data_IF_294988987783
#
_entry.id   IF_294988987783
#
_cell.length_a   1.000
_cell.length_b   1.000
_cell.length_c   1.000
_cell.angle_alpha   90.00
_cell.angle_beta   90.00
_cell.angle_gamma   90.00
#
_symmetry.space_group_name_H-M   'P 1'
#
loop_
_entity.id
_entity.type
_entity.pdbx_description
1 polymer ?
#
# COMPACT_ATOMS: atom_id res chain seq x y z
N UNK A 1 58.49 14.41 -12.95
CA UNK A 1 57.87 13.40 -13.13
C UNK A 1 57.41 12.62 -12.04
N UNK A 2 56.42 13.15 -11.02
CA UNK A 2 56.35 12.08 -10.03
C UNK A 2 55.88 10.68 -9.99
N UNK A 3 56.45 9.52 -9.57
CA UNK A 3 56.19 7.94 -8.90
C UNK A 3 55.13 8.59 -8.71
N UNK A 4 53.82 8.25 -9.57
CA UNK A 4 52.53 8.11 -8.93
C UNK A 4 52.98 6.62 -7.89
N UNK A 5 52.53 7.06 -6.89
CA UNK A 5 52.69 5.73 -5.30
C UNK A 5 51.43 5.14 -5.84
N UNK A 6 52.19 3.49 -6.00
CA UNK A 6 50.81 2.56 -6.59
C UNK A 6 49.97 2.40 -5.47
N UNK A 7 50.14 2.74 -4.58
CA UNK A 7 48.71 2.91 -3.44
C UNK A 7 47.89 4.08 -3.66
N UNK A 8 48.01 5.07 -4.11
CA UNK A 8 46.66 6.01 -4.63
C UNK A 8 46.05 5.41 -5.75
N UNK A 9 46.52 4.95 -6.55
CA UNK A 9 45.40 3.94 -7.71
C UNK A 9 44.77 3.23 -7.06
N UNK A 10 44.68 2.27 -6.49
CA UNK A 10 43.87 1.73 -5.48
C UNK A 10 43.37 2.02 -4.79
N UNK A 11 43.40 3.39 -4.09
CA UNK A 11 42.27 4.27 -3.66
C UNK A 11 41.80 5.03 -4.49
N UNK A 12 41.85 5.44 -5.73
CA UNK A 12 41.14 6.00 -5.92
C UNK A 12 39.94 4.81 -6.87
N UNK A 13 40.43 3.50 -7.26
CA UNK A 13 39.83 2.57 -7.85
C UNK A 13 38.84 2.22 -6.95
N UNK A 14 39.07 1.76 -5.49
CA UNK A 14 38.17 1.71 -4.54
C UNK A 14 36.89 2.53 -3.78
N UNK A 15 37.46 4.31 -4.53
CA UNK A 15 36.10 5.48 -3.99
C UNK A 15 35.60 5.11 -5.49
N UNK A 16 35.61 4.36 -6.82
CA UNK A 16 35.47 4.71 -7.66
C UNK A 16 33.90 3.89 -8.08
N UNK A 17 34.32 2.13 -6.98
CA UNK A 17 33.78 1.15 -7.12
C UNK A 17 32.32 1.35 -6.44
N UNK A 18 33.24 2.20 -4.87
CA UNK A 18 32.07 2.45 -4.12
C UNK A 18 31.11 3.29 -4.46
N UNK A 19 31.42 4.00 -4.68
CA UNK A 19 31.01 5.26 -5.57
C UNK A 19 29.75 4.89 -6.46
N UNK A 20 30.03 4.07 -7.55
CA UNK A 20 29.12 3.41 -8.69
C UNK A 20 28.20 2.16 -7.59
N UNK A 21 29.01 1.65 -6.68
CA UNK A 21 27.67 0.68 -6.08
C UNK A 21 26.62 1.63 -5.91
N UNK A 22 26.68 2.58 -4.87
CA UNK A 22 25.90 3.33 -4.48
C UNK A 22 24.74 4.65 -5.00
N UNK A 23 25.82 4.57 -6.28
CA UNK A 23 24.74 5.42 -7.05
C UNK A 23 23.44 4.18 -8.52
N UNK A 24 24.45 3.35 -8.32
CA UNK A 24 23.67 1.73 -8.77
C UNK A 24 22.06 2.00 -7.96
N UNK A 25 22.66 1.47 -6.26
CA UNK A 25 21.26 1.38 -5.01
C UNK A 25 20.36 2.02 -5.12
N UNK A 26 21.21 3.65 -5.37
CA UNK A 26 20.12 4.23 -5.21
C UNK A 26 19.15 5.05 -6.04
N UNK A 27 20.20 4.65 -7.26
CA UNK A 27 19.54 5.47 -8.86
C UNK A 27 18.60 4.42 -9.26
N UNK A 28 18.86 3.07 -9.38
CA UNK A 28 18.12 2.40 -10.22
C UNK A 28 17.69 1.38 -9.01
N UNK A 29 17.96 0.56 -8.14
CA UNK A 29 17.50 -0.86 -7.59
C UNK A 29 16.83 -0.12 -6.46
N UNK A 30 16.97 0.69 -5.98
CA UNK A 30 15.84 1.73 -4.82
C UNK A 30 14.75 1.94 -5.54
N UNK A 31 14.24 2.87 -6.38
CA UNK A 31 13.13 2.91 -7.18
C UNK A 31 12.83 1.82 -7.69
N UNK A 32 13.48 1.11 -8.31
CA UNK A 32 12.44 -0.10 -8.72
C UNK A 32 11.68 -1.23 -8.36
N UNK A 33 12.86 -1.38 -6.89
CA UNK A 33 11.66 -2.46 -5.59
C UNK A 33 10.50 -1.47 -4.60
N UNK A 34 10.92 0.42 -4.54
CA UNK A 34 9.97 0.86 -3.76
C UNK A 34 9.08 0.83 -4.78
N UNK A 35 9.02 1.47 -6.22
CA UNK A 35 8.14 0.94 -7.44
C UNK A 35 6.89 0.06 -7.44
N UNK A 36 7.62 -1.60 -7.22
CA UNK A 36 6.67 -2.87 -7.13
C UNK A 36 6.43 -2.97 -5.53
N UNK A 37 6.78 -2.79 -4.90
CA UNK A 37 6.17 -2.59 -3.30
C UNK A 37 5.47 -1.55 -2.82
N UNK A 38 4.60 -0.58 -3.64
CA UNK A 38 4.40 0.65 -2.89
C UNK A 38 2.79 0.64 -3.11
N UNK A 39 2.09 0.49 -2.26
CA UNK A 39 0.15 0.60 -2.12
C UNK A 39 -0.09 1.56 -3.19
N UNK A 40 0.62 3.08 -3.68
CA UNK A 40 0.37 4.15 -3.94
C UNK A 40 -0.30 4.41 -5.21
N UNK A 41 -0.34 3.25 -6.51
CA UNK A 41 -1.19 2.95 -7.53
C UNK A 41 -2.25 1.94 -7.02
N UNK A 42 -2.34 1.74 -5.88
CA UNK A 42 -3.42 1.07 -5.53
C UNK A 42 -4.54 2.25 -4.80
N UNK A 43 -3.69 3.10 -4.16
CA UNK A 43 -4.48 3.98 -3.43
C UNK A 43 -4.98 5.24 -4.46
N UNK A 44 -3.95 5.41 -5.16
CA UNK A 44 -4.80 6.58 -6.89
C UNK A 44 -5.77 6.00 -7.22
N UNK A 45 -6.19 4.44 -7.46
CA UNK A 45 -6.92 3.85 -7.94
C UNK A 45 -8.59 4.21 -7.23
N UNK A 46 -8.45 3.41 -5.91
CA UNK A 46 -8.97 3.68 -5.08
C UNK A 46 -9.59 4.91 -4.68
N UNK A 47 -9.04 6.38 -4.97
CA UNK A 47 -9.41 7.43 -4.93
C UNK A 47 -10.34 8.12 -5.81
N UNK A 48 -9.78 7.53 -6.89
CA UNK A 48 -10.86 7.97 -8.11
C UNK A 48 -12.42 7.26 -8.14
N UNK A 49 -12.14 5.76 -7.92
CA UNK A 49 -12.97 4.91 -7.64
C UNK A 49 -14.05 5.65 -6.66
N UNK A 50 -13.67 6.22 -5.60
CA UNK A 50 -14.53 6.39 -4.22
C UNK A 50 -15.11 8.11 -4.45
N UNK A 51 -14.01 8.94 -5.52
CA UNK A 51 -14.83 10.59 -5.92
C UNK A 51 -15.10 11.31 -4.80
N UNK A 52 -14.46 10.78 -4.08
CA UNK A 52 -14.30 11.96 -2.64
C UNK A 52 -15.44 11.56 -1.99
N UNK A 53 -16.17 10.38 -2.07
CA UNK A 53 -17.25 9.96 -0.90
C UNK A 53 -16.11 9.02 0.12
N UNK A 54 -16.27 8.77 1.47
CA UNK A 54 -16.18 8.00 2.56
C UNK A 54 -15.65 6.70 2.39
N UNK A 55 -14.53 6.53 2.70
CA UNK A 55 -14.12 5.09 2.82
C UNK A 55 -13.55 4.98 4.31
N UNK A 56 -14.39 3.54 4.64
CA UNK A 56 -13.76 2.37 5.83
C UNK A 56 -13.16 1.59 5.72
N UNK A 57 -12.11 1.33 6.99
CA UNK A 57 -11.37 -0.18 6.63
C UNK A 57 -12.19 -1.29 7.47
N UNK A 58 -12.28 -2.39 7.31
CA UNK A 58 -12.34 -3.54 8.26
C UNK A 58 -11.15 -4.60 8.14
N UNK A 59 -10.15 -4.73 9.33
CA UNK A 59 -9.01 -6.02 9.38
C UNK A 59 -9.61 -6.63 10.62
N UNK A 60 -9.88 -7.99 10.35
CA UNK A 60 -9.72 -8.97 11.59
C UNK A 60 -8.82 -8.97 12.54
N UNK A 61 -7.59 -8.76 12.43
CA UNK A 61 -6.59 -8.12 13.48
C UNK A 61 -6.40 -7.31 13.97
N UNK A 62 -6.72 -6.44 15.61
CA UNK A 62 -6.91 -5.20 15.54
C UNK A 62 -5.52 -4.51 15.47
N UNK A 63 -4.59 -4.76 15.79
CA UNK A 63 -3.27 -4.19 15.31
C UNK A 63 -2.82 -4.24 14.05
N UNK A 64 -3.16 -5.02 12.77
CA UNK A 64 -3.20 -4.75 11.65
C UNK A 64 -4.05 -3.34 11.07
N UNK A 65 -3.61 -2.55 10.34
CA UNK A 65 -4.51 -1.68 9.24
C UNK A 65 -3.72 -1.25 8.10
N UNK A 66 -4.41 -0.58 7.26
CA UNK A 66 -4.21 -0.04 6.00
C UNK A 66 -2.98 0.96 5.96
N UNK A 67 -2.11 1.02 6.47
CA UNK A 67 -1.36 2.56 6.89
C UNK A 67 -1.18 3.16 5.84
N UNK A 68 -0.22 2.12 4.57
CA UNK A 68 -0.19 2.81 3.76
C UNK A 68 -1.07 3.72 2.47
N UNK A 69 -2.42 2.73 2.73
CA UNK A 69 -3.41 3.62 1.55
C UNK A 69 -3.69 4.64 2.62
N UNK A 70 -4.25 4.42 4.05
CA UNK A 70 -4.57 5.43 4.55
C UNK A 70 -3.74 6.71 4.72
N UNK A 71 -2.35 7.03 4.84
CA UNK A 71 -1.08 7.63 4.08
C UNK A 71 -1.95 8.69 3.14
N UNK A 72 -1.73 7.87 1.76
CA UNK A 72 -1.95 8.50 0.99
C UNK A 72 -3.55 9.03 0.84
N UNK A 73 -4.90 8.29 1.55
CA UNK A 73 -5.75 9.55 1.85
C UNK A 73 -5.99 10.35 3.07
N UNK A 74 -4.28 10.76 3.46
CA UNK A 74 -4.45 12.01 4.65
C UNK A 74 -5.09 11.62 5.99
N UNK A 75 -5.07 10.16 6.06
CA UNK A 75 -5.72 9.80 7.47
C UNK A 75 -7.09 9.60 7.29
N UNK A 76 -8.23 10.08 6.53
CA UNK A 76 -9.42 10.07 6.10
C UNK A 76 -10.10 8.86 6.18
N UNK A 77 -9.37 7.80 6.36
CA UNK A 77 -10.02 6.38 6.46
C UNK A 77 -10.53 5.87 7.63
N UNK A 78 -11.86 5.59 7.94
CA UNK A 78 -12.63 5.62 8.80
C UNK A 78 -12.42 3.70 9.29
N UNK A 79 -12.81 3.54 10.45
CA UNK A 79 -13.22 2.25 11.06
C UNK A 79 -14.63 1.81 10.31
N UNK A 80 -14.88 0.40 9.91
CA UNK A 80 -16.65 0.21 9.32
C UNK A 80 -16.60 0.00 10.80
N UNK A 81 -16.43 -0.93 11.68
CA UNK A 81 -16.82 -1.58 13.02
C UNK A 81 -17.13 -0.83 14.24
N UNK A 82 -16.21 0.34 14.16
CA UNK A 82 -16.29 1.64 15.49
C UNK A 82 -17.75 2.77 14.58
N UNK A 83 -17.52 2.86 13.61
CA UNK A 83 -18.65 4.19 13.09
C UNK A 83 -19.56 3.27 12.37
N UNK A 84 -20.51 2.68 12.27
CA UNK A 84 -21.44 1.49 11.46
C UNK A 84 -21.89 2.58 10.51
N UNK A 85 -21.14 3.17 9.18
CA UNK A 85 -22.05 3.69 8.40
C UNK A 85 -22.83 3.42 7.59
N UNK A 86 -24.19 4.36 7.26
CA UNK A 86 -25.16 3.76 6.61
C UNK A 86 -24.93 3.64 4.89
N UNK A 87 -23.90 4.03 4.50
CA UNK A 87 -22.88 4.24 3.27
C UNK A 87 -21.90 4.53 2.92
N UNK A 88 -21.04 4.17 1.81
CA UNK A 88 -19.53 4.22 1.41
C UNK A 88 -19.02 3.17 0.69
N UNK A 89 -17.51 3.13 1.36
CA UNK A 89 -16.50 2.31 0.76
C UNK A 89 -15.80 1.60 1.47
N UNK A 90 -16.04 0.22 1.74
CA UNK A 90 -15.18 -0.50 2.35
C UNK A 90 -14.11 -1.50 1.55
N UNK A 91 -12.60 -1.00 2.27
CA UNK A 91 -11.48 -1.36 2.25
C UNK A 91 -11.12 -2.84 2.90
N UNK A 92 -11.04 -3.80 2.03
CA UNK A 92 -10.92 -5.27 3.32
C UNK A 92 -10.02 -5.80 2.71
N UNK A 93 -9.23 -7.16 2.96
CA UNK A 93 -8.56 -8.05 3.00
C UNK A 93 -9.45 -9.13 1.86
N UNK A 94 -9.06 -10.13 1.34
CA UNK A 94 -9.81 -11.38 0.67
C UNK A 94 -10.32 -12.02 2.29
N UNK A 95 -9.49 -12.59 3.03
CA UNK A 95 -9.59 -13.22 4.08
C UNK A 95 -10.04 -12.94 4.54
N UNK A 96 -9.92 -11.47 5.20
CA UNK A 96 -10.85 -10.64 6.43
C UNK A 96 -12.40 -10.67 5.65
N UNK A 97 -12.60 -10.34 4.59
CA UNK A 97 -13.95 -10.40 4.12
C UNK A 97 -14.62 -11.64 4.22
N UNK A 98 -14.20 -12.69 3.91
CA UNK A 98 -14.92 -13.98 4.30
C UNK A 98 -15.31 -14.02 5.60
N UNK A 99 -14.65 -13.75 6.90
CA UNK A 99 -15.00 -13.34 7.91
C UNK A 99 -16.27 -12.53 8.68
N UNK A 100 -16.23 -11.05 7.21
CA UNK A 100 -16.93 -9.73 7.48
C UNK A 100 -18.10 -10.11 6.73
N UNK A 101 -17.94 -10.95 6.27
CA UNK A 101 -19.64 -10.74 5.19
C UNK A 101 -20.85 -11.72 5.97
N UNK A 102 -20.42 -12.85 6.66
CA UNK A 102 -21.91 -13.14 7.30
C UNK A 102 -21.84 -12.66 8.49
N UNK A 103 -21.06 -11.40 9.23
CA UNK A 103 -21.69 -10.90 10.16
C UNK A 103 -22.88 -9.36 9.84
N UNK A 104 -22.30 -9.33 8.38
CA UNK A 104 -23.20 -7.98 8.13
C UNK A 104 -24.21 -8.19 6.77
N UNK A 105 -24.20 -8.81 5.86
CA UNK A 105 -24.97 -9.15 4.99
C UNK A 105 -26.47 -9.00 5.44
N UNK A 106 -27.01 -9.53 6.73
CA UNK A 106 -28.32 -8.89 7.05
C UNK A 106 -29.00 -7.63 6.75
N UNK A 107 -27.77 -6.52 7.24
CA UNK A 107 -27.95 -5.17 7.38
C UNK A 107 -27.23 -4.91 6.47
N UNK A 108 -26.41 -5.43 5.59
CA UNK A 108 -25.91 -4.24 4.26
C UNK A 108 -26.11 -5.00 3.13
N UNK A 109 -26.00 -4.42 1.99
CA UNK A 109 -25.36 -4.91 0.51
C UNK A 109 -24.18 -4.35 0.19
N UNK A 110 -23.38 -5.26 -0.49
CA UNK A 110 -21.50 -5.30 -0.68
C UNK A 110 -22.22 -5.06 -2.03
N UNK A 111 -21.58 -4.30 -2.96
CA UNK A 111 -21.10 -4.60 -4.22
C UNK A 111 -19.46 -4.50 -4.67
N UNK A 112 -18.99 -4.97 -5.13
CA UNK A 112 -17.47 -5.50 -5.58
C UNK A 112 -17.29 -4.50 -6.79
N UNK A 113 -16.27 -3.20 -6.06
CA UNK A 113 -16.41 -2.11 -7.54
C UNK A 113 -14.33 -2.47 -7.48
N UNK A 114 -13.82 -2.45 -7.16
CA UNK A 114 -12.14 -2.79 -7.58
C UNK A 114 -11.70 -4.08 -6.99
N UNK A 115 -10.74 -4.95 -7.46
CA UNK A 115 -10.07 -5.98 -6.87
C UNK A 115 -8.48 -5.11 -7.20
N UNK A 116 -7.17 -5.44 -6.61
CA UNK A 116 -6.04 -4.86 -6.46
C UNK A 116 -5.54 -6.45 -7.20
N UNK A 117 -4.26 -5.52 -8.27
CA UNK A 117 -3.96 -6.57 -8.96
C UNK A 117 -2.14 -7.46 -8.15
N UNK A 118 -2.35 -7.05 -7.07
CA UNK A 118 -1.04 -7.41 -6.26
C UNK A 118 -1.77 -7.27 -4.60
N UNK A 119 -0.59 -8.07 -3.97
CA UNK A 119 -0.74 -7.89 -2.49
C UNK A 119 -0.80 -6.39 -2.15
N UNK A 120 -1.67 -6.45 -0.72
CA UNK A 120 -0.89 -4.94 -0.24
C UNK A 120 -0.04 -4.87 0.61
N UNK A 121 0.39 -3.85 0.67
CA UNK A 121 1.94 -4.22 1.98
C UNK A 121 1.59 -4.43 3.13
N UNK A 122 0.71 -3.87 3.86
CA UNK A 122 0.36 -4.04 5.01
C UNK A 122 -0.37 -5.20 5.38
N UNK A 123 -1.45 -5.66 4.37
CA UNK A 123 -2.35 -6.85 4.98
C UNK A 123 -1.49 -8.47 4.70
N UNK A 124 -0.60 -8.15 3.45
CA UNK A 124 -0.01 -9.02 2.42
C UNK A 124 -1.20 -9.79 2.06
N UNK A 125 -2.31 -9.30 1.45
CA UNK A 125 -3.49 -9.94 0.85
C UNK A 125 -3.99 -9.58 -0.41
N UNK A 126 -4.94 -9.89 -1.29
CA UNK A 126 -5.56 -8.66 -2.36
C UNK A 126 -6.59 -8.11 -1.76
N UNK A 127 -6.37 -7.20 -2.19
CA UNK A 127 -7.64 -5.85 -1.36
C UNK A 127 -8.84 -5.85 -2.34
N UNK A 128 -10.03 -5.76 -2.09
CA UNK A 128 -11.38 -5.28 -2.34
C UNK A 128 -11.46 -3.83 -1.76
N UNK A 129 -12.10 -3.56 -2.71
CA UNK A 129 -12.96 -2.36 -2.68
C UNK A 129 -14.37 -2.19 -3.02
N UNK A 130 -15.04 -2.23 -1.83
CA UNK A 130 -17.14 -2.92 -2.12
C UNK A 130 -17.67 -0.84 -1.49
N UNK A 131 -18.89 -1.01 -2.97
CA UNK A 131 -19.46 0.26 -2.58
C UNK A 131 -20.52 -0.29 -1.26
N UNK A 132 -20.48 -0.44 -0.24
CA UNK A 132 -22.20 -0.51 0.49
C UNK A 132 -22.79 0.28 1.26
N UNK A 133 -24.14 -0.17 1.15
CA UNK A 133 -25.07 0.11 1.52
C UNK A 133 -26.12 -0.27 2.60
N UNK A 134 -26.54 0.21 3.90
CA UNK A 134 -27.41 -0.01 4.69
C UNK A 134 -28.62 -0.94 3.98
N UNK A 135 -29.51 -1.80 4.76
CA UNK A 135 -31.05 -1.58 3.86
C UNK A 135 -31.92 -1.01 4.58
#
# INVERSE_FOLDING_TARGET
>A
IGKKEPGMNVVYATLFVTFSLFMSLDGAYQPAILNTKSDKGMAEDIREIASGSKIYSYVAVDMLRFYTVNFYHNDQIGLFEKDMPAEGYLLVGRRDFEGFKPKYESEYTFEEVYQSTKRGCDIRDIIYLYRFKRK
#
